data_IF_738679801200
#
_entry.id   IF_738679801200
#
_cell.length_a   1.000
_cell.length_b   1.000
_cell.length_c   1.000
_cell.angle_alpha   90.00
_cell.angle_beta   90.00
_cell.angle_gamma   90.00
#
_symmetry.space_group_name_H-M   'P 1'
#
loop_
_entity.id
_entity.type
_entity.pdbx_description
1 polymer ?
#
# COMPACT_ATOMS: atom_id res chain seq x y z
N UNK A 1 -20.15 10.48 -8.48
CA UNK A 1 -19.30 11.21 -8.21
C UNK A 1 -18.10 10.69 -8.98
N UNK A 2 -17.47 11.90 -9.19
CA UNK A 2 -15.68 12.04 -10.09
C UNK A 2 -14.92 11.28 -8.89
N UNK A 3 -14.43 10.58 -9.73
CA UNK A 3 -13.35 9.35 -9.36
C UNK A 3 -11.94 9.55 -10.14
N UNK A 4 -10.48 10.93 -9.77
CA UNK A 4 -9.83 11.50 -10.15
C UNK A 4 -9.24 10.02 -10.88
N UNK A 5 -8.29 10.32 -11.55
CA UNK A 5 -7.53 8.91 -12.88
C UNK A 5 -6.72 8.82 -12.23
N UNK A 6 -5.85 9.61 -11.45
CA UNK A 6 -4.58 9.47 -10.23
C UNK A 6 -5.00 8.67 -9.48
N UNK A 7 -6.10 8.31 -8.96
CA UNK A 7 -6.49 7.10 -7.89
C UNK A 7 -6.63 5.61 -8.32
N UNK A 8 -6.75 5.92 -10.03
CA UNK A 8 -6.99 4.83 -10.71
C UNK A 8 -5.99 3.91 -10.91
N UNK A 9 -4.36 4.52 -10.63
CA UNK A 9 -2.87 3.89 -11.00
C UNK A 9 -2.01 4.38 -9.73
N UNK A 10 -1.82 2.37 -9.40
CA UNK A 10 -0.93 2.74 -8.34
C UNK A 10 0.47 1.81 -8.59
N UNK A 11 1.52 1.78 -8.38
CA UNK A 11 2.71 1.85 -8.60
C UNK A 11 3.02 0.47 -8.00
N UNK A 12 3.13 -1.02 -8.69
CA UNK A 12 3.04 -2.11 -8.21
C UNK A 12 4.73 -2.52 -7.93
N UNK A 13 5.52 -2.12 -6.80
CA UNK A 13 6.95 -2.77 -6.72
C UNK A 13 6.96 -4.02 -6.17
N UNK A 14 7.64 -4.62 -6.86
CA UNK A 14 7.92 -6.37 -6.21
C UNK A 14 9.06 -6.05 -5.11
N UNK A 15 8.74 -6.07 -3.76
CA UNK A 15 10.28 -6.18 -3.21
C UNK A 15 10.75 -7.61 -2.95
N UNK A 16 11.77 -8.19 -2.67
CA UNK A 16 12.23 -9.21 -2.00
C UNK A 16 12.05 -9.41 -0.59
N UNK A 17 11.34 -10.60 0.03
CA UNK A 17 11.46 -11.06 1.17
C UNK A 17 12.75 -10.83 1.44
N UNK A 18 13.43 -10.43 2.55
CA UNK A 18 14.54 -11.00 3.39
C UNK A 18 14.53 -12.39 3.56
N UNK A 19 15.78 -13.34 3.78
CA UNK A 19 16.35 -15.07 4.08
C UNK A 19 15.25 -15.54 3.41
N UNK A 20 15.47 -15.31 2.07
CA UNK A 20 14.38 -16.96 1.11
C UNK A 20 15.73 -17.14 0.61
N UNK A 21 16.16 -18.44 0.58
CA UNK A 21 17.31 -19.32 -0.55
C UNK A 21 16.53 -19.08 -2.10
N UNK A 22 15.59 -18.89 -2.24
CA UNK A 22 15.19 -19.28 -3.50
C UNK A 22 14.29 -17.98 -4.43
N UNK A 23 14.80 -17.45 -5.06
CA UNK A 23 14.52 -15.96 -5.63
C UNK A 23 13.95 -16.51 -6.87
N UNK A 24 13.51 -17.64 -7.51
CA UNK A 24 12.79 -17.90 -8.43
C UNK A 24 10.90 -18.05 -7.94
N UNK A 25 11.18 -18.47 -6.65
CA UNK A 25 9.16 -18.58 -6.85
C UNK A 25 8.63 -17.13 -6.62
N UNK A 26 7.38 -17.17 -6.71
CA UNK A 26 6.68 -16.19 -6.34
C UNK A 26 6.63 -15.18 -5.16
N UNK A 27 6.46 -16.53 -4.56
CA UNK A 27 6.36 -16.53 -2.96
C UNK A 27 7.95 -15.97 -1.87
N UNK A 28 8.46 -15.12 -2.76
CA UNK A 28 9.96 -15.12 -2.42
C UNK A 28 9.83 -13.09 -2.57
N UNK A 29 8.65 -13.14 -2.80
CA UNK A 29 8.31 -11.78 -3.19
C UNK A 29 7.28 -10.90 -2.52
N UNK A 30 7.34 -9.70 -2.14
CA UNK A 30 5.79 -8.92 -1.36
C UNK A 30 6.01 -8.29 -2.43
N UNK A 31 4.72 -7.76 -2.85
CA UNK A 31 3.61 -6.75 -4.18
C UNK A 31 3.83 -5.61 -2.63
N UNK A 32 4.32 -4.23 -2.91
CA UNK A 32 3.72 -2.93 -2.58
C UNK A 32 3.39 -1.96 -3.20
N UNK A 33 1.93 -1.84 -2.95
CA UNK A 33 1.66 -0.58 -3.97
C UNK A 33 1.84 1.07 -3.55
N UNK A 34 2.57 1.74 -4.30
CA UNK A 34 3.30 2.49 -3.83
C UNK A 34 1.97 3.32 -4.66
N UNK A 35 1.60 3.65 -3.16
CA UNK A 35 0.02 4.99 -3.75
C UNK A 35 0.50 6.51 -3.60
N UNK A 36 0.07 6.88 -4.92
CA UNK A 36 0.42 8.26 -5.23
C UNK A 36 0.08 9.32 -3.94
N UNK A 37 0.70 10.45 -3.69
CA UNK A 37 0.66 11.58 -2.99
C UNK A 37 -0.61 11.56 -2.26
N UNK A 38 -1.83 11.51 -2.94
CA UNK A 38 -3.16 11.43 -2.29
C UNK A 38 -3.71 10.40 -1.76
N UNK A 39 -3.50 9.39 -2.04
CA UNK A 39 -3.57 8.38 -1.69
C UNK A 39 -2.96 7.85 0.09
N UNK A 40 -1.75 8.64 -0.38
CA UNK A 40 -0.91 8.33 1.26
C UNK A 40 -1.48 9.54 2.23
N UNK A 41 -1.69 10.59 1.61
CA UNK A 41 -2.74 11.71 2.24
C UNK A 41 -4.38 11.04 2.63
N UNK A 42 -5.06 10.26 2.47
CA UNK A 42 -6.20 9.80 2.62
C UNK A 42 -6.19 8.69 3.48
N UNK A 43 -5.20 7.91 3.35
CA UNK A 43 -4.46 6.65 4.19
C UNK A 43 -4.40 7.32 6.26
N UNK A 44 -3.49 8.53 5.40
CA UNK A 44 -3.01 9.53 7.07
C UNK A 44 -4.51 9.65 7.83
N UNK A 45 -5.65 10.14 7.20
CA UNK A 45 -7.15 10.59 7.58
C UNK A 45 -7.29 9.55 8.12
N UNK A 46 -7.58 7.99 7.43
CA UNK A 46 -8.36 6.92 7.63
C UNK A 46 -7.93 6.16 8.88
N UNK A 47 -6.43 6.06 8.88
CA UNK A 47 -5.67 5.79 10.07
C UNK A 47 -5.88 7.06 11.45
N UNK A 48 -5.95 8.23 11.38
CA UNK A 48 -6.42 8.89 12.18
C UNK A 48 -7.32 8.77 13.25
N UNK A 49 -8.21 8.44 11.86
CA UNK A 49 -10.28 8.43 12.57
C UNK A 49 -10.23 6.89 13.03
N UNK A 50 -9.16 5.83 12.84
CA UNK A 50 -9.70 4.48 13.37
C UNK A 50 -8.54 4.86 14.59
N UNK A 51 -7.36 5.07 14.58
CA UNK A 51 -6.81 5.34 15.96
C UNK A 51 -7.60 5.59 17.11
N UNK A 52 -8.66 6.82 16.50
CA UNK A 52 -10.07 7.75 17.36
C UNK A 52 -10.68 6.78 17.67
N UNK A 53 -11.38 5.80 16.86
CA UNK A 53 -12.34 5.22 17.37
C UNK A 53 -11.70 3.89 17.85
N UNK A 54 -10.35 3.10 17.81
CA UNK A 54 -9.70 2.07 19.00
C UNK A 54 -9.31 2.41 19.91
N UNK A 55 -9.59 3.63 20.71
CA UNK A 55 -9.12 4.07 21.96
C UNK A 55 -10.00 4.36 22.44
N UNK A 56 -11.41 4.18 22.24
CA UNK A 56 -13.00 4.04 22.61
C UNK A 56 -13.14 2.67 23.35
#
# INVERSE_FOLDING_TARGET
>A
GYMPKQFRRALGVVMRKARKEDYGKPESYRVTNLLDISGKVLESIVGRRLKKWGKK
#
